data_IF_160208605796
#
_entry.id   IF_160208605796
#
_cell.length_a   1.000
_cell.length_b   1.000
_cell.length_c   1.000
_cell.angle_alpha   90.00
_cell.angle_beta   90.00
_cell.angle_gamma   90.00
#
_symmetry.space_group_name_H-M   'P 1'
#
loop_
_entity.id
_entity.type
_entity.pdbx_description
1 polymer ?
#
# COMPACT_ATOMS: atom_id res chain seq x y z
N UNK A 1 58.40 28.15 16.10
CA UNK A 1 57.22 26.85 16.05
C UNK A 1 56.36 28.28 15.96
N UNK A 2 55.52 27.39 14.64
CA UNK A 2 54.65 28.67 14.12
C UNK A 2 53.57 27.71 14.33
N UNK A 3 52.45 28.06 15.47
CA UNK A 3 51.27 27.51 15.87
C UNK A 3 50.02 28.14 15.32
N UNK A 4 48.82 27.27 15.28
CA UNK A 4 47.67 27.93 14.90
C UNK A 4 46.70 27.61 16.15
N UNK A 5 46.37 28.72 16.82
CA UNK A 5 45.74 28.58 18.01
C UNK A 5 44.18 29.01 17.79
N UNK A 6 43.26 27.53 17.61
CA UNK A 6 41.93 27.98 17.36
C UNK A 6 40.97 28.33 18.38
N UNK A 7 39.71 29.28 18.25
CA UNK A 7 39.19 29.62 18.95
C UNK A 7 37.81 28.13 19.03
N UNK A 8 38.09 27.69 20.48
CA UNK A 8 37.16 26.50 20.38
C UNK A 8 35.71 26.72 20.30
N UNK A 9 34.83 27.73 20.83
CA UNK A 9 34.21 27.81 21.22
C UNK A 9 33.44 27.61 20.19
N UNK A 10 33.56 28.23 19.22
CA UNK A 10 32.22 27.71 17.79
C UNK A 10 32.20 26.36 17.30
N UNK A 11 33.63 25.92 17.74
CA UNK A 11 33.41 24.30 17.31
C UNK A 11 32.71 23.78 18.66
N UNK A 12 32.72 23.61 19.68
CA UNK A 12 32.15 23.11 20.88
C UNK A 12 30.39 23.16 20.72
N UNK A 13 29.99 24.72 20.40
CA UNK A 13 29.05 25.20 19.94
C UNK A 13 27.98 23.91 18.82
N UNK A 14 28.82 24.20 17.51
CA UNK A 14 28.17 23.43 16.92
C UNK A 14 27.95 21.76 17.29
N UNK A 15 29.23 21.36 17.60
CA UNK A 15 28.64 19.89 18.44
C UNK A 15 27.92 19.49 18.99
N UNK A 16 27.83 20.93 20.07
CA UNK A 16 26.42 20.51 21.17
C UNK A 16 25.18 20.60 20.69
N UNK A 17 25.17 21.94 19.15
CA UNK A 17 23.76 21.42 18.58
C UNK A 17 23.61 20.14 17.57
N UNK A 18 24.27 19.75 16.97
CA UNK A 18 24.82 18.28 16.38
C UNK A 18 24.13 17.60 17.23
N UNK A 19 24.60 17.28 19.06
CA UNK A 19 24.39 16.67 20.01
C UNK A 19 22.74 16.35 20.29
N UNK A 20 22.48 17.89 20.30
CA UNK A 20 20.68 17.89 20.76
C UNK A 20 19.95 17.63 19.48
N UNK A 21 20.62 17.85 18.16
CA UNK A 21 19.78 17.38 17.14
C UNK A 21 19.59 15.95 17.22
N UNK A 22 20.79 15.49 17.58
CA UNK A 22 20.49 13.45 17.38
C UNK A 22 19.93 12.90 18.25
N UNK A 23 19.38 14.15 20.02
CA UNK A 23 18.71 13.69 20.64
C UNK A 23 17.34 13.79 20.60
N UNK A 24 17.05 15.06 19.62
CA UNK A 24 15.78 15.24 19.25
C UNK A 24 15.30 14.82 17.85
N UNK A 25 15.12 13.82 17.48
CA UNK A 25 15.10 12.95 15.75
C UNK A 25 14.17 13.33 15.01
N UNK A 26 12.79 13.70 16.43
CA UNK A 26 11.06 13.40 15.67
C UNK A 26 11.38 14.08 13.90
N UNK A 27 11.99 15.33 14.13
CA UNK A 27 11.95 15.92 12.54
C UNK A 27 12.16 14.61 11.58
N UNK A 28 13.39 14.52 11.50
CA UNK A 28 14.11 13.20 11.41
C UNK A 28 13.28 11.89 10.71
N UNK A 29 12.74 11.23 11.68
CA UNK A 29 11.81 10.47 11.64
C UNK A 29 10.53 11.10 11.07
N UNK A 30 10.20 11.54 11.10
CA UNK A 30 9.24 12.36 10.21
C UNK A 30 9.65 12.39 8.76
N UNK A 31 10.35 12.58 8.41
CA UNK A 31 10.90 12.69 6.97
C UNK A 31 11.12 11.21 6.32
N UNK A 32 11.43 9.96 7.26
CA UNK A 32 11.50 8.96 7.10
C UNK A 32 10.40 8.52 6.85
N UNK A 33 9.19 8.50 7.69
CA UNK A 33 8.22 8.28 7.75
C UNK A 33 7.01 8.47 6.24
N UNK A 34 7.13 9.65 6.22
CA UNK A 34 7.18 10.28 4.45
C UNK A 34 8.12 9.66 3.54
N UNK A 35 8.77 9.16 3.59
CA UNK A 35 9.49 8.43 2.70
C UNK A 35 9.36 6.83 2.49
N UNK A 36 8.82 6.46 3.50
CA UNK A 36 8.15 4.77 4.15
C UNK A 36 6.61 5.18 3.04
N UNK A 37 6.11 5.87 3.58
CA UNK A 37 4.57 6.12 2.79
C UNK A 37 4.49 6.16 1.48
N UNK A 38 5.65 7.30 0.37
CA UNK A 38 5.70 7.34 -0.29
C UNK A 38 6.05 6.09 -1.17
N UNK A 39 6.46 5.11 -0.87
CA UNK A 39 7.05 4.04 -1.23
C UNK A 39 6.15 2.81 -1.62
N UNK A 40 5.66 2.62 -0.39
CA UNK A 40 4.19 2.33 -0.13
C UNK A 40 3.00 2.70 -1.53
N UNK A 41 2.99 3.67 -1.87
CA UNK A 41 2.51 4.61 -2.38
C UNK A 41 2.75 4.26 -4.19
N UNK A 42 3.89 4.34 -4.34
CA UNK A 42 4.39 4.06 -5.63
C UNK A 42 4.52 2.64 -5.59
N UNK A 43 4.08 1.57 -4.99
CA UNK A 43 4.35 0.15 -4.85
C UNK A 43 3.05 0.17 -5.35
N UNK A 44 1.61 0.72 -4.94
CA UNK A 44 0.62 0.88 -5.69
C UNK A 44 0.24 1.16 -7.04
N UNK A 45 1.01 2.71 -7.24
CA UNK A 45 1.04 3.47 -8.74
C UNK A 45 1.52 2.12 -9.66
N UNK A 46 2.74 1.34 -9.41
CA UNK A 46 3.67 0.38 -10.12
C UNK A 46 2.47 -1.16 -9.93
N UNK A 47 1.64 -1.18 -9.02
CA UNK A 47 0.69 -2.08 -9.40
C UNK A 47 1.95 -3.70 -8.66
N UNK A 48 2.43 -3.22 -7.93
CA UNK A 48 3.83 -4.22 -7.33
C UNK A 48 4.95 -4.07 -7.89
N UNK A 49 6.27 -4.01 -6.97
CA UNK A 49 7.50 -4.34 -6.94
C UNK A 49 8.30 -5.11 -6.84
N UNK A 50 8.37 -6.56 -7.12
CA UNK A 50 7.89 -6.57 -8.45
C UNK A 50 6.43 -6.53 -8.72
N UNK A 51 5.78 -6.57 -9.97
CA UNK A 51 4.10 -6.71 -10.37
C UNK A 51 3.56 -7.85 -10.12
N UNK A 52 2.28 -7.10 -9.31
CA UNK A 52 1.37 -8.51 -8.51
C UNK A 52 0.68 -9.21 -9.74
N UNK A 53 0.42 -10.70 -9.31
CA UNK A 53 -0.36 -11.50 -10.11
C UNK A 53 -1.60 -10.65 -10.35
N UNK A 54 -1.83 -10.80 -11.31
CA UNK A 54 -2.98 -10.11 -12.25
C UNK A 54 -4.88 -10.61 -11.75
N UNK A 55 -4.96 -9.88 -12.24
CA UNK A 55 -6.55 -10.35 -12.36
C UNK A 55 -7.22 -11.46 -13.19
N UNK A 56 -7.96 -12.38 -13.22
CA UNK A 56 -8.51 -13.39 -14.05
C UNK A 56 -9.94 -11.75 -15.17
N UNK A 57 -9.99 -12.62 -16.45
CA UNK A 57 -10.48 -11.06 -17.43
C UNK A 57 -12.38 -11.55 -16.80
N UNK A 58 -12.62 -12.58 -16.32
CA UNK A 58 -13.94 -12.27 -15.72
C UNK A 58 -13.88 -11.51 -14.64
N UNK A 59 -13.19 -10.86 -13.63
CA UNK A 59 -13.08 -10.21 -12.70
C UNK A 59 -13.09 -8.28 -12.68
N UNK A 60 -12.64 -8.80 -13.81
CA UNK A 60 -12.32 -7.11 -14.90
C UNK A 60 -13.52 -7.10 -15.72
N UNK A 61 -14.41 -7.80 -16.06
CA UNK A 61 -15.49 -7.58 -16.76
C UNK A 61 -16.72 -7.61 -15.46
N UNK A 62 -16.62 -8.12 -14.43
CA UNK A 62 -17.20 -8.39 -13.44
C UNK A 62 -17.33 -6.82 -13.22
N UNK A 63 -16.09 -5.90 -12.82
CA UNK A 63 -15.94 -4.38 -12.28
C UNK A 63 -16.95 -3.64 -13.35
N UNK A 64 -16.24 -3.50 -14.98
CA UNK A 64 -16.96 -3.30 -15.63
C UNK A 64 -18.84 -3.49 -15.80
N UNK A 65 -19.08 -4.52 -15.09
CA UNK A 65 -20.41 -4.11 -15.03
C UNK A 65 -21.16 -5.59 -16.39
N UNK A 66 -19.80 -6.22 -17.38
CA UNK A 66 -20.83 -6.54 -17.84
C UNK A 66 -20.87 -8.11 -18.14
N UNK A 67 -20.74 -8.78 -16.75
CA UNK A 67 -21.41 -9.71 -16.02
C UNK A 67 -22.31 -9.70 -15.29
N UNK A 68 -22.83 -8.66 -15.78
CA UNK A 68 -24.43 -8.20 -15.20
C UNK A 68 -25.69 -9.15 -16.43
N UNK A 69 -26.92 -9.28 -15.72
CA UNK A 69 -28.29 -9.70 -16.37
C UNK A 69 -28.32 -9.21 -17.48
N UNK A 70 -27.89 -7.87 -17.61
CA UNK A 70 -28.12 -6.99 -18.82
C UNK A 70 -27.26 -6.77 -19.75
N UNK A 71 -25.99 -7.07 -19.12
CA UNK A 71 -24.93 -7.07 -19.81
C UNK A 71 -24.09 -6.12 -20.94
N UNK A 72 -24.74 -5.00 -20.73
CA UNK A 72 -24.64 -3.69 -21.20
C UNK A 72 -23.74 -3.09 -20.85
N UNK A 73 -22.51 -2.58 -21.01
CA UNK A 73 -21.45 -1.84 -20.90
C UNK A 73 -20.86 -0.59 -21.78
N UNK A 74 -21.00 0.89 -21.30
CA UNK A 74 -20.66 1.27 -21.95
C UNK A 74 -18.94 0.97 -22.52
N UNK A 75 -18.67 1.92 -23.90
CA UNK A 75 -17.14 1.63 -23.74
C UNK A 75 -16.50 2.59 -22.77
N UNK A 76 -16.88 3.82 -22.51
CA UNK A 76 -16.44 4.92 -21.29
C UNK A 76 -15.69 3.88 -20.13
N UNK A 77 -17.17 2.98 -19.37
CA UNK A 77 -17.01 2.23 -18.56
C UNK A 77 -15.94 1.00 -18.66
N UNK A 78 -16.09 0.55 -19.48
CA UNK A 78 -14.83 -0.53 -19.95
C UNK A 78 -13.65 0.17 -20.17
N UNK A 79 -13.20 1.06 -20.72
CA UNK A 79 -11.66 1.67 -20.56
C UNK A 79 -11.68 1.55 -19.09
N UNK A 80 -12.43 2.67 -18.67
CA UNK A 80 -11.87 2.96 -17.19
C UNK A 80 -11.68 1.65 -16.28
N UNK A 81 -12.31 0.81 -16.21
CA UNK A 81 -12.18 -0.31 -15.38
C UNK A 81 -11.74 -2.25 -15.67
N UNK A 82 -11.29 -1.91 -17.07
CA UNK A 82 -10.61 -2.59 -17.65
C UNK A 82 -9.48 -2.10 -18.22
N UNK A 83 -9.13 -1.55 -19.08
CA UNK A 83 -7.95 -1.06 -19.09
C UNK A 83 -7.16 -0.09 -18.59
N UNK A 84 -7.94 0.49 -17.98
CA UNK A 84 -6.82 1.65 -16.75
C UNK A 84 -7.74 1.35 -15.84
N UNK A 85 -8.38 -0.17 -15.31
CA UNK A 85 -8.07 -0.52 -13.93
C UNK A 85 -7.00 -0.81 -13.44
N UNK A 86 -6.55 -0.09 -11.90
CA UNK A 86 -5.70 -0.85 -11.46
C UNK A 86 -5.96 -1.90 -10.30
N UNK A 87 -5.05 -2.96 -9.63
CA UNK A 87 -5.16 -3.76 -8.81
C UNK A 87 -5.19 -3.25 -7.74
N UNK A 88 -5.85 -3.68 -6.51
CA UNK A 88 -6.12 -3.08 -5.41
C UNK A 88 -6.21 -1.46 -5.12
N UNK A 89 -7.26 -1.10 -6.65
CA UNK A 89 -7.31 0.57 -6.65
C UNK A 89 -8.68 0.56 -7.19
N UNK A 90 -9.92 -0.54 -6.95
CA UNK A 90 -10.82 -0.40 -7.50
C UNK A 90 -11.79 1.03 -7.28
N UNK A 91 -11.39 1.37 -5.91
CA UNK A 91 -12.40 2.53 -5.11
C UNK A 91 -11.21 3.23 -4.49
N UNK A 92 -9.91 2.70 -4.53
CA UNK A 92 -9.23 3.70 -3.54
C UNK A 92 -8.81 2.90 -1.65
N UNK A 93 -9.91 2.71 -1.38
CA UNK A 93 -10.02 2.41 -0.07
C UNK A 93 -9.06 2.08 0.59
N UNK A 94 -8.27 1.21 0.01
CA UNK A 94 -7.08 0.55 0.83
C UNK A 94 -5.68 1.33 0.85
N UNK A 95 -5.58 2.04 -0.35
CA UNK A 95 -4.43 2.63 -0.66
C UNK A 95 -4.50 4.04 0.15
N UNK A 96 -5.72 4.37 0.09
CA UNK A 96 -5.91 6.01 0.95
C UNK A 96 -6.06 5.89 2.60
N UNK A 97 -6.05 4.59 3.01
CA UNK A 97 -6.23 4.22 4.27
C UNK A 97 -4.70 3.75 4.63
N UNK A 98 -3.62 4.13 3.78
CA UNK A 98 -2.00 3.62 4.18
C UNK A 98 -1.91 5.46 5.11
N UNK A 99 -1.74 5.44 6.43
CA UNK A 99 -1.32 6.05 7.16
C UNK A 99 0.27 6.14 7.62
N UNK A 100 1.05 7.10 8.07
CA UNK A 100 2.07 7.20 8.55
C UNK A 100 1.99 7.52 9.85
N UNK A 101 3.06 7.40 10.94
CA UNK A 101 3.13 8.56 12.19
C UNK A 101 4.55 7.92 12.32
N UNK A 102 4.99 8.94 13.15
CA UNK A 102 6.71 8.81 13.56
C UNK A 102 6.39 9.68 14.92
N UNK A 103 7.46 9.14 15.85
CA UNK A 103 7.64 9.73 17.15
C UNK A 103 9.64 10.12 17.16
N UNK A 104 10.13 10.42 18.51
CA UNK A 104 11.41 10.68 18.49
C UNK A 104 12.58 9.65 17.69
N UNK A 105 12.03 7.97 18.03
CA UNK A 105 12.88 6.78 18.07
C UNK A 105 12.02 6.23 16.91
N UNK A 106 10.94 5.95 16.05
CA UNK A 106 10.59 5.85 15.01
C UNK A 106 10.14 6.31 14.28
N UNK A 107 9.82 5.52 12.98
CA UNK A 107 8.89 5.91 11.36
C UNK A 107 8.21 4.75 11.32
N UNK A 108 6.98 4.95 11.41
CA UNK A 108 5.83 3.69 10.85
C UNK A 108 4.50 3.98 9.80
N UNK A 109 4.57 3.16 8.91
CA UNK A 109 3.68 3.42 8.42
C UNK A 109 2.73 1.60 8.05
N UNK A 110 1.40 1.89 8.19
CA UNK A 110 -0.02 1.22 8.00
C UNK A 110 -0.77 1.41 7.79
N UNK A 111 -2.00 0.68 7.92
CA UNK A 111 -3.62 0.75 7.74
C UNK A 111 -4.28 -0.69 8.48
N UNK A 112 -5.75 0.29 9.03
CA UNK A 112 -6.49 -0.77 9.80
C UNK A 112 -7.64 -1.52 9.19
N UNK A 113 -7.29 -1.75 7.93
CA UNK A 113 -8.16 -1.94 6.85
C UNK A 113 -8.23 -3.59 6.81
N UNK A 114 -9.26 -4.18 7.41
CA UNK A 114 -9.10 -5.78 7.94
C UNK A 114 -8.46 -6.88 7.07
N UNK A 115 -8.64 -6.57 5.38
CA UNK A 115 -8.13 -7.13 4.12
C UNK A 115 -7.12 -6.76 3.89
N UNK A 116 -6.30 -5.92 4.20
CA UNK A 116 -5.20 -5.86 3.63
C UNK A 116 -3.49 -6.87 4.39
N UNK A 117 -3.82 -7.58 5.41
CA UNK A 117 -3.09 -8.45 5.33
C UNK A 117 -3.03 -9.51 4.44
N UNK A 118 -4.07 -10.13 4.34
CA UNK A 118 -4.76 -11.10 3.31
C UNK A 118 -4.19 -10.85 1.92
N UNK A 119 -4.28 -9.71 1.24
CA UNK A 119 -3.82 -8.96 0.02
C UNK A 119 -2.28 -9.01 0.59
N UNK A 120 -1.64 -8.01 1.29
CA UNK A 120 -0.06 -8.42 1.39
C UNK A 120 0.45 -9.35 1.47
N UNK A 121 0.38 -10.75 2.42
CA UNK A 121 0.84 -12.00 2.84
C UNK A 121 0.13 -12.79 1.49
N UNK A 122 -1.05 -12.61 0.78
CA UNK A 122 -1.99 -13.73 0.53
C UNK A 122 -2.43 -14.98 1.38
N UNK A 123 -3.26 -15.55 0.78
CA UNK A 123 -3.86 -16.88 2.12
C UNK A 123 -5.08 -17.40 1.34
N UNK A 124 -5.89 -18.03 2.15
CA UNK A 124 -7.06 -18.79 2.20
C UNK A 124 -8.36 -18.26 3.19
N UNK A 125 -9.34 -17.94 2.30
CA UNK A 125 -10.71 -17.45 2.93
C UNK A 125 -11.17 -19.35 3.50
N UNK A 126 -12.16 -19.13 4.58
CA UNK A 126 -12.96 -20.17 4.79
C UNK A 126 -13.86 -20.40 4.07
N UNK A 127 -14.00 -21.96 3.98
CA UNK A 127 -15.34 -22.28 3.15
C UNK A 127 -16.63 -21.82 3.90
N UNK A 128 -17.57 -21.18 2.83
CA UNK A 128 -18.98 -20.64 3.77
C UNK A 128 -19.67 -21.24 2.67
N UNK A 129 -20.89 -21.33 3.38
CA UNK A 129 -22.45 -21.32 2.73
C UNK A 129 -23.19 -19.57 2.30
N UNK A 130 -23.05 -19.07 0.60
CA UNK A 130 -23.57 -18.62 0.70
C UNK A 130 -25.33 -18.62 0.37
N UNK A 131 -26.50 -17.95 0.90
CA UNK A 131 -27.68 -17.99 0.62
C UNK A 131 -28.30 -16.27 0.30
N UNK A 132 -29.23 -16.50 -0.15
CA UNK A 132 -29.92 -15.62 -0.99
C UNK A 132 -30.62 -15.05 0.87
N UNK A 133 -30.26 -13.21 0.88
CA UNK A 133 -30.75 -12.49 1.87
C UNK A 133 -32.41 -11.75 1.88
N UNK A 134 -32.83 -11.67 0.70
CA UNK A 134 -34.22 -10.94 0.46
C UNK A 134 -34.85 -11.60 -0.54
N UNK A 135 -34.14 -12.44 -1.27
CA UNK A 135 -34.72 -13.35 -2.53
C UNK A 135 -34.68 -14.59 -2.41
N UNK A 136 -35.94 -15.20 -3.68
CA UNK A 136 -35.80 -16.44 -3.30
C UNK A 136 -35.17 -17.37 -3.50
N UNK A 137 -33.58 -17.07 -4.64
CA UNK A 137 -32.90 -17.67 -5.14
C UNK A 137 -31.63 -16.28 -5.75
N UNK A 138 -30.12 -17.64 -5.61
CA UNK A 138 -29.34 -16.12 -6.15
C UNK A 138 -29.26 -16.58 -7.79
N UNK A 139 -28.77 -15.92 -8.68
CA UNK A 139 -28.87 -15.93 -9.84
C UNK A 139 -27.96 -14.67 -10.54
N UNK A 140 -26.55 -15.03 -11.32
CA UNK A 140 -26.07 -14.36 -12.21
C UNK A 140 -25.60 -14.39 -13.68
N UNK A 141 -24.92 -13.52 -14.53
CA UNK A 141 -25.28 -13.67 -15.69
C UNK A 141 -24.83 -15.02 -16.16
N UNK A 142 -23.78 -15.95 -15.43
CA UNK A 142 -23.38 -17.06 -16.29
C UNK A 142 -23.32 -18.28 -15.21
N UNK A 143 -22.82 -19.62 -16.16
CA UNK A 143 -23.84 -20.80 -15.17
C UNK A 143 -25.34 -21.47 -15.03
N UNK A 144 -25.28 -21.72 -14.38
CA UNK A 144 -26.38 -22.63 -13.70
C UNK A 144 -26.71 -22.06 -12.56
N UNK A 145 -27.99 -21.29 -12.64
CA UNK A 145 -28.86 -20.54 -12.56
C UNK A 145 -30.17 -20.89 -12.61
N UNK A 146 -31.49 -20.89 -11.64
CA UNK A 146 -31.28 -19.80 -10.23
C UNK A 146 -31.12 -21.12 -9.03
N UNK A 147 -30.25 -20.95 -8.75
CA UNK A 147 -29.94 -22.01 -6.89
C UNK A 147 -30.48 -21.19 -5.85
N UNK A 148 -30.71 -22.10 -4.99
CA UNK A 148 -31.30 -22.07 -3.36
C UNK A 148 -30.26 -21.56 -2.03
N UNK A 149 -28.88 -22.27 -2.69
CA UNK A 149 -27.81 -22.00 -2.34
C UNK A 149 -26.59 -22.05 -2.66
N UNK A 150 -24.81 -21.81 -2.65
CA UNK A 150 -23.95 -22.09 -3.10
C UNK A 150 -23.19 -22.52 -1.86
N UNK A 151 -22.71 -23.66 -1.69
CA UNK A 151 -21.09 -24.16 -1.25
C UNK A 151 -19.43 -23.61 -1.65
N UNK A 152 -19.32 -22.95 -1.36
CA UNK A 152 -18.44 -22.07 -1.47
C UNK A 152 -16.59 -22.59 -0.85
N UNK A 153 -16.32 -22.92 -1.09
CA UNK A 153 -14.76 -23.72 -0.95
C UNK A 153 -13.61 -22.94 -0.04
N UNK A 154 -13.98 -21.12 0.03
CA UNK A 154 -12.96 -20.57 0.04
C UNK A 154 -12.20 -20.50 -0.97
N UNK A 155 -11.59 -18.73 -1.12
CA UNK A 155 -10.61 -18.33 -2.19
C UNK A 155 -9.37 -18.53 -1.87
N UNK A 156 -8.16 -19.12 -2.88
CA UNK A 156 -7.05 -18.90 -2.54
C UNK A 156 -6.92 -17.55 -3.03
N UNK A 157 -6.16 -16.51 -2.52
CA UNK A 157 -5.52 -15.33 -2.29
C UNK A 157 -4.46 -15.22 -3.13
N UNK A 158 -3.73 -14.86 -3.99
CA UNK A 158 -2.22 -14.41 -4.25
C UNK A 158 -2.06 -13.31 -3.76
N UNK A 159 -0.64 -13.66 -2.75
CA UNK A 159 -0.07 -12.49 -2.41
C UNK A 159 0.42 -11.28 -3.30
N UNK A 160 -0.16 -9.91 -2.60
CA UNK A 160 0.18 -8.66 -3.35
C UNK A 160 1.04 -7.46 -2.79
N UNK A 161 2.33 -8.18 -2.26
CA UNK A 161 3.14 -7.33 -1.08
C UNK A 161 2.83 -5.39 -1.62
N UNK A 162 2.16 -5.07 -1.18
CA UNK A 162 2.56 -3.25 -0.92
C UNK A 162 3.28 -2.38 0.02
N UNK A 163 3.56 -3.31 0.93
CA UNK A 163 4.28 -2.82 2.23
C UNK A 163 5.88 -3.51 2.12
N UNK A 164 5.92 -3.43 0.84
CA UNK A 164 7.93 -3.51 1.12
C UNK A 164 8.49 -2.19 0.32
N UNK A 165 9.58 -2.01 0.66
CA UNK A 165 10.56 -1.25 0.36
C UNK A 165 11.71 -1.98 -0.60
N UNK A 166 12.00 -1.52 -1.48
CA UNK A 166 12.77 -1.74 -2.68
C UNK A 166 14.47 -1.49 -2.68
N UNK A 167 15.32 -1.81 -2.99
CA UNK A 167 16.30 -1.55 -2.58
C UNK A 167 16.91 -0.05 -2.96
N UNK A 168 16.05 0.52 -3.37
CA UNK A 168 16.16 1.98 -4.56
C UNK A 168 15.63 2.88 -2.68
N UNK A 169 14.26 2.31 -2.51
CA UNK A 169 13.50 3.15 -1.52
C UNK A 169 14.54 2.79 -0.09
N UNK A 170 15.28 1.88 -0.04
CA UNK A 170 16.33 1.69 1.20
C UNK A 170 17.19 2.76 1.23
N UNK A 171 18.28 2.88 0.02
CA UNK A 171 18.74 3.45 -0.13
C UNK A 171 18.45 5.05 0.03
N UNK A 172 17.11 5.60 -0.35
CA UNK A 172 16.41 6.55 -0.18
C UNK A 172 16.59 7.38 1.25
N UNK A 173 16.16 6.07 1.96
CA UNK A 173 15.91 6.33 3.35
C UNK A 173 17.73 6.71 3.91
N UNK A 174 18.97 5.92 3.38
CA UNK A 174 20.18 6.57 4.04
C UNK A 174 20.08 7.35 3.32
N UNK A 175 19.53 8.11 2.17
CA UNK A 175 20.06 9.23 1.56
C UNK A 175 19.58 10.63 2.75
N UNK A 176 17.89 10.63 3.26
CA UNK A 176 17.16 10.82 4.01
C UNK A 176 18.01 11.36 5.34
N UNK A 177 18.22 10.18 6.12
CA UNK A 177 19.32 10.45 7.34
C UNK A 177 20.74 10.95 6.77
N UNK A 178 21.38 11.05 5.54
CA UNK A 178 22.45 11.66 5.24
C UNK A 178 22.27 13.24 5.65
N UNK A 179 20.91 13.95 4.60
CA UNK A 179 20.24 14.57 4.24
C UNK A 179 20.49 15.61 5.19
N UNK A 180 19.79 14.87 6.57
CA UNK A 180 19.41 15.65 7.91
C UNK A 180 20.45 15.57 8.57
N UNK A 181 21.75 15.02 8.59
CA UNK A 181 22.82 15.05 9.34
C UNK A 181 23.66 16.29 8.33
N UNK A 182 23.98 16.36 7.49
CA UNK A 182 24.15 17.64 6.20
C UNK A 182 23.72 19.07 7.42
N UNK A 183 22.39 19.35 7.21
CA UNK A 183 22.10 20.11 8.03
C UNK A 183 21.82 20.32 9.44
N UNK A 184 22.71 19.49 10.10
CA UNK A 184 22.91 19.38 11.71
C UNK A 184 23.96 20.34 12.19
#
# INVERSE_FOLDING_TARGET
MIEIQINTAAVQQALDDAADKLTHRAPLMRSVAARLHRAVDDNFNAQGRPEWAGLKTGSWLSRAGALTKRGRVSQARYNKKVIGGKILQNTGRLRNSITEQSDNDSAVVGTNVVYAAIHNFGGQTAAHVIYPRNKKALAWATGMYPVKKVNHPGSKIPARPFMVLTPEDEADLVETVSDYLATI
#
